data_IF_978667855764
#
_entry.id   IF_978667855764
#
_cell.length_a   1.000
_cell.length_b   1.000
_cell.length_c   1.000
_cell.angle_alpha   90.00
_cell.angle_beta   90.00
_cell.angle_gamma   90.00
#
_symmetry.space_group_name_H-M   'P 1'
#
loop_
_entity.id
_entity.type
_entity.pdbx_description
1 polymer ?
#
# COMPACT_ATOMS: atom_id res chain seq x y z
N UNK A 1 6.33 26.84 -20.41
CA UNK A 1 5.70 26.82 -19.49
C UNK A 1 6.78 26.07 -18.56
N UNK A 2 6.86 26.44 -17.00
CA UNK A 2 7.31 25.83 -15.70
C UNK A 2 6.84 24.49 -16.10
N UNK A 3 7.82 23.83 -15.65
CA UNK A 3 7.06 22.25 -15.47
C UNK A 3 7.45 22.21 -13.71
N UNK A 4 6.06 22.21 -13.09
CA UNK A 4 6.36 21.76 -11.53
C UNK A 4 6.40 20.62 -11.14
N UNK A 5 7.17 20.13 -10.35
CA UNK A 5 7.08 18.53 -9.93
C UNK A 5 6.98 18.14 -8.43
N UNK A 6 5.85 17.59 -8.00
CA UNK A 6 5.93 16.90 -6.78
C UNK A 6 6.63 15.82 -6.67
N UNK A 7 7.73 16.24 -5.38
CA UNK A 7 8.73 15.31 -5.02
C UNK A 7 7.76 14.56 -3.77
N UNK A 8 7.73 13.40 -3.29
CA UNK A 8 7.19 12.13 -2.58
C UNK A 8 7.75 12.24 -1.69
N UNK A 9 7.86 12.42 -0.22
CA UNK A 9 8.91 11.35 0.45
C UNK A 9 8.26 10.33 0.91
N UNK A 10 8.46 9.26 0.48
CA UNK A 10 8.53 8.05 0.94
C UNK A 10 9.42 7.15 1.93
N UNK A 11 9.85 7.86 2.22
CA UNK A 11 10.75 7.54 3.78
C UNK A 11 10.16 7.85 4.88
N UNK A 12 9.43 9.15 5.41
CA UNK A 12 8.38 9.57 5.80
C UNK A 12 7.47 8.39 6.13
N UNK A 13 6.71 8.27 5.19
CA UNK A 13 5.46 7.30 4.92
C UNK A 13 5.78 5.57 5.01
N UNK A 14 6.81 5.46 4.71
CA UNK A 14 7.62 4.02 5.55
C UNK A 14 7.33 4.25 7.12
N UNK A 15 8.14 4.93 7.51
CA UNK A 15 8.13 5.52 9.07
C UNK A 15 7.21 5.79 10.17
N UNK A 16 6.04 6.42 9.53
CA UNK A 16 4.52 6.01 9.88
C UNK A 16 4.16 4.58 9.73
N UNK A 17 4.35 4.10 8.61
CA UNK A 17 3.62 2.64 8.82
C UNK A 17 4.21 2.27 9.93
N UNK A 18 5.87 1.76 9.43
CA UNK A 18 6.43 1.03 10.38
C UNK A 18 5.85 1.16 12.40
N UNK A 19 6.28 2.40 12.20
CA UNK A 19 5.24 3.10 13.43
C UNK A 19 4.17 2.67 14.21
N UNK A 20 3.26 2.13 13.38
CA UNK A 20 1.78 1.59 13.61
C UNK A 20 1.71 0.08 14.06
N UNK A 21 2.22 -0.47 15.42
CA UNK A 21 2.17 -1.10 16.49
C UNK A 21 1.01 -2.83 16.13
N UNK A 22 -0.13 -2.22 16.04
CA UNK A 22 -1.34 -3.04 15.54
C UNK A 22 -1.45 -3.54 14.12
N UNK A 23 -1.12 -4.84 13.99
CA UNK A 23 -0.96 -5.33 12.59
C UNK A 23 -1.97 -4.79 11.49
N UNK A 24 -3.23 -5.10 12.22
CA UNK A 24 -4.23 -4.52 10.98
C UNK A 24 -4.50 -3.19 10.66
N UNK A 25 -4.69 -2.46 11.40
CA UNK A 25 -4.25 -1.05 11.65
C UNK A 25 -3.33 -0.80 10.51
N UNK A 26 -2.17 -1.39 10.31
CA UNK A 26 -0.88 -1.38 10.01
C UNK A 26 -1.37 -1.37 8.36
N UNK A 27 -2.04 -2.67 8.57
CA UNK A 27 -2.43 -3.17 6.82
C UNK A 27 -3.94 -2.75 5.84
N UNK A 28 -4.76 -1.28 7.09
CA UNK A 28 -5.77 -0.93 6.74
C UNK A 28 -4.93 0.63 6.03
N UNK A 29 -4.01 0.80 7.28
CA UNK A 29 -3.10 2.09 6.73
C UNK A 29 -2.32 1.88 5.28
N UNK A 30 -1.76 1.22 5.19
CA UNK A 30 -0.80 0.37 3.70
C UNK A 30 -1.80 0.86 2.46
N UNK A 31 -2.99 -0.17 2.98
CA UNK A 31 -4.13 -0.48 1.59
C UNK A 31 -4.95 1.28 1.57
N UNK A 32 -5.29 2.07 2.29
CA UNK A 32 -6.40 3.21 2.14
C UNK A 32 -5.49 4.50 2.47
N UNK A 33 -4.19 4.38 2.73
CA UNK A 33 -3.14 5.75 2.81
C UNK A 33 -2.47 5.59 1.92
N UNK A 34 -1.43 4.61 1.72
CA UNK A 34 -0.51 4.23 0.61
C UNK A 34 -0.60 3.59 -0.80
N UNK A 35 -1.85 2.77 -0.92
CA UNK A 35 -1.65 2.33 -2.37
C UNK A 35 -3.16 2.88 -2.93
N UNK A 36 -3.85 3.58 -1.89
CA UNK A 36 -5.68 3.92 -2.50
C UNK A 36 -5.07 4.90 -3.68
N UNK A 37 -4.03 6.12 -3.80
CA UNK A 37 -3.39 7.04 -4.70
C UNK A 37 -3.37 5.77 -6.33
N UNK A 38 -3.06 5.16 -5.94
CA UNK A 38 -2.70 3.80 -7.10
C UNK A 38 -3.62 3.20 -7.80
N UNK A 39 -5.01 2.92 -6.57
CA UNK A 39 -6.14 2.34 -7.29
C UNK A 39 -6.28 2.00 -8.71
N UNK A 40 -6.40 3.00 -9.25
CA UNK A 40 -6.76 2.67 -10.87
C UNK A 40 -5.85 2.04 -11.38
N UNK A 41 -4.66 1.72 -11.30
CA UNK A 41 -3.43 0.92 -11.33
C UNK A 41 -3.53 -0.31 -11.20
N UNK A 42 -3.90 -0.34 -10.03
CA UNK A 42 -3.95 -1.82 -9.30
C UNK A 42 -5.27 -2.28 -9.48
N UNK A 43 -6.51 -1.91 -9.78
CA UNK A 43 -7.83 -2.28 -10.67
C UNK A 43 -7.15 -3.12 -11.96
N UNK A 44 -6.35 -2.41 -12.79
CA UNK A 44 -6.25 -2.64 -14.36
C UNK A 44 -5.24 -3.69 -14.20
N UNK A 45 -4.46 -4.20 -12.96
CA UNK A 45 -3.84 -5.83 -13.00
C UNK A 45 -5.02 -6.76 -11.92
N UNK A 46 -6.22 -6.30 -11.58
CA UNK A 46 -6.98 -7.00 -10.87
C UNK A 46 -6.29 -7.61 -9.40
N UNK A 47 -5.93 -6.87 -9.08
CA UNK A 47 -5.31 -6.42 -7.10
C UNK A 47 -5.95 -5.51 -6.82
N UNK A 48 -7.34 -5.81 -5.79
CA UNK A 48 -7.96 -5.10 -5.04
C UNK A 48 -7.65 -4.32 -3.81
N UNK A 49 -7.92 -2.94 -3.79
CA UNK A 49 -7.04 -2.74 -2.18
C UNK A 49 -7.25 -3.45 -1.12
N UNK A 50 -8.32 -4.29 -0.70
CA UNK A 50 -8.59 -5.04 0.51
C UNK A 50 -9.06 -6.27 -0.47
N UNK A 51 -9.24 -7.31 0.21
CA UNK A 51 -9.72 -8.96 -0.30
C UNK A 51 -11.26 -8.63 0.44
N UNK A 52 -12.03 -9.41 -0.41
CA UNK A 52 -13.79 -9.36 -0.38
C UNK A 52 -13.30 -10.89 0.55
N UNK A 53 -13.09 -11.83 0.64
CA UNK A 53 -13.01 -13.12 1.34
C UNK A 53 -11.43 -13.00 2.74
N UNK A 54 -11.90 -13.73 3.53
CA UNK A 54 -10.47 -13.76 4.44
C UNK A 54 -9.24 -14.70 3.54
N UNK A 55 -8.17 -13.91 3.72
CA UNK A 55 -6.88 -14.83 2.78
C UNK A 55 -7.46 -14.60 1.46
N UNK A 56 -8.20 -13.43 1.02
CA UNK A 56 -8.08 -12.92 -0.39
C UNK A 56 -6.60 -12.56 -0.96
N UNK A 57 -6.72 -12.49 -2.21
CA UNK A 57 -6.10 -11.55 -2.96
C UNK A 57 -6.34 -10.12 -2.76
N UNK A 58 -4.95 -9.17 -2.00
CA UNK A 58 -5.19 -7.93 -2.37
C UNK A 58 -3.56 -7.30 -2.41
N UNK A 59 -3.52 -6.25 -2.59
CA UNK A 59 -2.66 -5.01 -2.44
C UNK A 59 -1.39 -5.62 -1.44
N UNK A 60 -1.96 -6.09 0.35
CA UNK A 60 -1.19 -6.60 1.38
C UNK A 60 -0.29 -7.61 0.67
N UNK A 61 -1.24 -8.74 0.15
CA UNK A 61 -0.62 -10.09 -0.81
C UNK A 61 0.17 -9.60 -1.70
N UNK A 62 0.07 -8.99 -2.61
CA UNK A 62 0.55 -8.79 -4.20
C UNK A 62 2.21 -8.46 -3.73
N UNK A 63 2.27 -6.85 -2.63
CA UNK A 63 3.43 -6.40 -2.25
C UNK A 63 4.54 -7.41 -2.11
N UNK A 64 3.74 -8.08 -0.81
CA UNK A 64 4.89 -9.42 -0.21
C UNK A 64 5.06 -10.34 -1.33
N UNK A 65 4.32 -10.51 -2.07
CA UNK A 65 4.74 -11.82 -3.24
C UNK A 65 5.84 -11.02 -4.25
N UNK A 66 5.53 -10.12 -4.55
CA UNK A 66 6.63 -8.87 -5.37
C UNK A 66 7.57 -8.79 -4.37
N UNK A 67 8.30 -9.15 -3.66
CA UNK A 67 9.66 -8.84 -2.88
C UNK A 67 9.40 -7.13 -2.73
N UNK A 68 8.38 -6.75 -2.70
CA UNK A 68 8.19 -4.64 -2.67
C UNK A 68 8.88 -4.16 -0.68
N UNK A 69 7.51 -5.29 -0.21
CA UNK A 69 6.98 -4.95 1.00
C UNK A 69 6.19 -5.91 1.96
N UNK A 70 7.27 -6.65 2.99
CA UNK A 70 6.05 -7.27 3.57
C UNK A 70 5.75 -6.12 5.24
N UNK A 71 4.57 -6.28 5.34
CA UNK A 71 3.76 -5.08 5.99
C UNK A 71 3.69 -6.07 7.20
N UNK A 72 4.17 -6.85 7.50
CA UNK A 72 3.89 -7.85 8.51
C UNK A 72 5.44 -8.04 9.48
N UNK A 73 6.21 -7.20 8.79
CA UNK A 73 7.86 -7.51 9.39
C UNK A 73 8.17 -6.03 9.89
#
# INVERSE_FOLDING_TARGET
MVMTYKIIDTLSQYQELLAITDLEKRKDHFRFTMMKPFEKMWNLINVPLKAKEQSGYDVVMATKMLGFADVSD
#
